data_IF_446119467985
#
_entry.id   IF_446119467985
#
_cell.length_a   1.000
_cell.length_b   1.000
_cell.length_c   1.000
_cell.angle_alpha   90.00
_cell.angle_beta   90.00
_cell.angle_gamma   90.00
#
_symmetry.space_group_name_H-M   'P 1'
#
loop_
_entity.id
_entity.type
_entity.pdbx_description
1 polymer ?
#
# COMPACT_ATOMS: atom_id res chain seq x y z
N UNK A 1 -12.53 -5.73 -4.63
CA UNK A 1 -11.10 -5.47 -3.56
C UNK A 1 -10.87 -4.61 -2.57
N UNK A 2 -10.89 -4.32 -1.53
CA UNK A 2 -10.78 -3.12 -0.31
C UNK A 2 -9.94 -3.74 0.18
N UNK A 3 -8.84 -2.30 0.48
CA UNK A 3 -7.73 -2.34 1.37
C UNK A 3 -8.67 -1.21 2.56
N UNK A 4 -8.33 -1.41 3.51
CA UNK A 4 -8.77 -0.52 4.56
C UNK A 4 -7.51 0.10 5.66
N UNK A 5 -7.20 0.64 5.83
CA UNK A 5 -6.05 1.19 6.40
C UNK A 5 -6.65 2.09 8.00
N UNK A 6 -6.30 1.49 9.15
CA UNK A 6 -6.80 2.24 10.31
C UNK A 6 -5.95 1.82 11.56
N UNK A 7 -6.21 2.91 12.33
CA UNK A 7 -5.29 2.75 13.67
C UNK A 7 -6.08 1.74 14.90
N UNK A 8 -5.11 0.63 14.66
CA UNK A 8 -5.76 -0.05 15.69
C UNK A 8 -5.39 -0.22 17.43
N UNK A 9 -5.80 1.47 17.53
CA UNK A 9 -5.91 2.10 18.66
C UNK A 9 -7.03 2.44 18.89
N UNK A 10 -7.96 1.92 20.39
CA UNK A 10 -9.20 2.50 20.67
C UNK A 10 -9.20 3.86 21.24
N UNK A 11 -10.16 4.31 19.89
CA UNK A 11 -10.70 6.06 20.06
C UNK A 11 -9.63 6.45 18.87
N UNK A 12 -8.50 5.57 18.23
CA UNK A 12 -7.73 6.67 16.85
C UNK A 12 -6.87 7.59 17.45
N UNK A 13 -5.64 7.15 16.82
CA UNK A 13 -4.58 8.28 17.33
C UNK A 13 -4.71 9.51 16.19
N UNK A 14 -5.64 9.06 14.89
CA UNK A 14 -5.69 10.00 13.94
C UNK A 14 -4.69 10.35 12.52
N UNK A 15 -3.71 8.69 12.39
CA UNK A 15 -3.13 8.38 11.59
C UNK A 15 -3.56 8.39 10.32
N UNK A 16 -4.68 8.05 10.28
CA UNK A 16 -5.23 6.99 8.76
C UNK A 16 -5.98 8.14 8.43
N UNK A 17 -6.34 9.48 9.31
CA UNK A 17 -6.96 11.05 8.20
C UNK A 17 -5.46 11.24 7.28
N UNK A 18 -4.29 11.40 7.98
CA UNK A 18 -2.97 12.27 7.02
C UNK A 18 -2.73 10.78 5.75
N UNK A 19 -3.03 9.70 6.49
CA UNK A 19 -2.82 8.93 5.70
C UNK A 19 -3.63 8.60 3.99
N UNK A 20 -4.45 9.08 4.41
CA UNK A 20 -5.77 9.02 3.03
C UNK A 20 -5.32 10.05 2.13
N UNK A 21 -4.58 11.22 3.04
CA UNK A 21 -4.20 12.49 1.95
C UNK A 21 -2.97 12.07 1.35
N UNK A 22 -2.36 10.87 1.56
CA UNK A 22 -1.11 11.01 1.19
C UNK A 22 -0.86 9.64 0.46
N UNK A 23 -2.12 8.78 0.00
CA UNK A 23 -2.64 7.32 0.00
C UNK A 23 -1.75 7.09 -1.51
N UNK A 24 -2.16 7.98 -2.32
CA UNK A 24 -1.25 8.12 -3.54
C UNK A 24 0.73 7.51 -3.34
N UNK A 25 1.24 8.90 -2.69
CA UNK A 25 2.86 9.07 -2.92
C UNK A 25 2.71 7.27 -1.59
N UNK A 26 1.72 7.14 -1.05
CA UNK A 26 2.52 6.26 -0.37
C UNK A 26 2.71 4.33 -0.76
N UNK A 27 1.28 4.69 -2.06
CA UNK A 27 1.11 3.65 -3.06
C UNK A 27 2.39 3.23 -3.69
N UNK A 28 2.77 4.42 -4.17
CA UNK A 28 4.35 4.74 -5.35
C UNK A 28 5.76 4.63 -4.66
N UNK A 29 5.49 4.63 -3.03
CA UNK A 29 6.72 4.18 -2.38
C UNK A 29 6.99 3.08 -2.15
N UNK A 30 5.58 2.28 -2.10
CA UNK A 30 5.64 0.68 -1.46
C UNK A 30 6.22 0.04 -3.39
N UNK A 31 5.68 0.34 -4.40
CA UNK A 31 5.76 -0.14 -5.70
C UNK A 31 7.31 0.01 -5.89
N UNK A 32 8.27 1.57 -5.17
CA UNK A 32 9.71 1.61 -5.75
C UNK A 32 10.72 0.50 -4.89
N UNK A 33 9.79 0.67 -3.35
CA UNK A 33 10.37 -0.54 -2.16
C UNK A 33 10.25 -1.94 -2.60
N UNK A 34 9.54 -2.71 -3.36
CA UNK A 34 8.95 -3.87 -3.70
C UNK A 34 9.74 -4.32 -5.12
N UNK A 35 9.89 -3.19 -5.97
CA UNK A 35 10.76 -2.77 -6.97
C UNK A 35 12.30 -3.51 -7.35
N UNK A 36 12.80 -2.37 -5.53
CA UNK A 36 14.13 -2.55 -5.57
C UNK A 36 14.41 -3.68 -4.62
N UNK A 37 13.84 -4.71 -4.50
CA UNK A 37 14.19 -5.26 -3.30
C UNK A 37 14.95 -6.64 -4.35
N UNK A 38 16.04 -7.30 -4.21
CA UNK A 38 17.22 -8.31 -4.64
C UNK A 38 16.32 -9.60 -4.49
N UNK A 39 15.19 -9.42 -3.79
CA UNK A 39 14.86 -10.80 -3.84
C UNK A 39 13.64 -11.63 -5.11
N UNK A 40 13.84 -12.62 -5.47
CA UNK A 40 13.20 -13.25 -6.58
C UNK A 40 12.06 -13.31 -6.65
N UNK A 41 11.20 -14.17 -5.55
CA UNK A 41 9.73 -14.50 -5.28
C UNK A 41 9.26 -13.29 -3.54
N UNK A 42 9.60 -12.56 -3.29
CA UNK A 42 9.01 -11.52 -2.53
C UNK A 42 9.82 -11.61 -0.91
N UNK A 43 10.55 -11.43 -0.70
CA UNK A 43 10.96 -11.20 1.30
C UNK A 43 9.98 -10.82 2.15
N UNK A 44 10.31 -11.20 3.37
CA UNK A 44 9.41 -10.95 4.74
C UNK A 44 9.55 -9.10 4.82
N UNK A 45 10.45 -8.61 4.17
CA UNK A 45 11.06 -7.18 4.41
C UNK A 45 10.15 -6.51 3.09
N UNK A 46 9.52 -7.15 1.96
CA UNK A 46 8.97 -6.35 0.88
C UNK A 46 7.75 -6.92 0.88
N UNK A 47 7.53 -8.35 0.33
CA UNK A 47 5.84 -8.81 0.42
C UNK A 47 5.07 -9.31 1.60
N UNK A 48 5.99 -9.15 2.56
CA UNK A 48 5.43 -9.72 4.29
C UNK A 48 5.74 -11.38 4.69
N UNK A 49 4.93 -11.61 5.47
CA UNK A 49 5.51 -13.28 6.32
C UNK A 49 5.52 -14.32 4.93
N UNK A 50 6.25 -15.29 5.66
CA UNK A 50 6.62 -16.17 4.35
C UNK A 50 5.88 -17.49 4.28
N UNK A 51 5.24 -17.61 5.66
CA UNK A 51 4.11 -18.65 5.63
C UNK A 51 3.20 -18.83 4.19
N UNK A 52 2.83 -17.82 3.67
CA UNK A 52 1.75 -17.98 2.49
C UNK A 52 2.38 -17.80 1.11
N UNK A 53 4.22 -17.79 1.31
CA UNK A 53 4.54 -17.59 -0.70
C UNK A 53 4.54 -18.49 -1.07
N UNK A 54 3.50 -18.55 -2.39
CA UNK A 54 3.48 -19.06 -3.80
C UNK A 54 5.00 -18.87 -4.75
N UNK A 55 5.04 -18.91 -5.84
CA UNK A 55 5.60 -19.25 -6.43
C UNK A 55 5.14 -17.68 -7.67
N UNK A 56 5.53 -16.91 -7.88
CA UNK A 56 4.96 -15.55 -7.76
C UNK A 56 4.50 -14.75 -7.51
N UNK A 57 4.56 -14.84 -6.36
CA UNK A 57 4.20 -13.76 -5.16
C UNK A 57 4.82 -12.39 -5.40
N UNK A 58 5.91 -12.10 -5.76
CA UNK A 58 6.54 -10.75 -6.07
C UNK A 58 5.97 -10.37 -7.30
N UNK A 59 5.56 -10.87 -8.54
CA UNK A 59 5.38 -10.24 -9.40
C UNK A 59 3.69 -9.84 -9.29
N UNK A 60 3.31 -10.73 -8.76
CA UNK A 60 1.14 -10.68 -8.32
C UNK A 60 1.03 -9.09 -7.92
N UNK A 61 2.20 -9.14 -6.62
CA UNK A 61 2.33 -7.99 -5.95
C UNK A 61 2.55 -6.88 -6.41
N UNK A 62 3.55 -7.04 -7.16
CA UNK A 62 3.74 -5.57 -8.16
C UNK A 62 2.90 -5.07 -9.46
N UNK A 63 1.97 -6.32 -9.67
CA UNK A 63 0.87 -6.25 -10.57
C UNK A 63 0.17 -5.17 -10.08
N UNK A 64 -0.20 -5.74 -8.82
CA UNK A 64 -1.92 -5.19 -7.78
C UNK A 64 -1.33 -3.53 -7.78
N UNK A 65 0.24 -3.65 -7.24
CA UNK A 65 0.59 -2.34 -7.12
C UNK A 65 0.35 -1.13 -8.32
N UNK A 66 0.79 -1.84 -9.63
CA UNK A 66 0.66 -0.95 -10.53
C UNK A 66 -0.76 -0.52 -11.25
N UNK A 67 -1.48 -1.61 -10.62
CA UNK A 67 -3.38 -1.20 -10.92
C UNK A 67 -3.81 -0.45 -9.87
N UNK A 68 -3.18 -0.26 -8.79
CA UNK A 68 -3.64 0.51 -7.91
C UNK A 68 -3.30 2.16 -7.98
N UNK A 69 -2.01 2.08 -8.58
CA UNK A 69 -1.25 3.36 -8.53
C UNK A 69 -2.27 4.10 -9.78
N UNK A 70 -2.36 3.66 -10.55
CA UNK A 70 -3.42 4.11 -11.81
C UNK A 70 -4.66 4.35 -11.75
N UNK A 71 -5.26 4.10 -10.35
CA UNK A 71 -6.69 4.93 -10.16
C UNK A 71 -6.96 5.90 -9.84
N UNK A 72 -7.75 6.60 -10.83
CA UNK A 72 -7.79 8.34 -10.35
C UNK A 72 -8.22 8.59 -8.90
N UNK A 73 -9.06 7.55 -8.18
CA UNK A 73 -9.75 7.59 -6.78
C UNK A 73 -9.03 7.74 -5.58
N UNK A 74 -7.34 7.85 -5.62
CA UNK A 74 -6.56 8.39 -4.61
C UNK A 74 -5.46 9.29 -4.94
N UNK A 75 -5.73 10.45 -6.27
CA UNK A 75 -5.49 11.77 -6.60
C UNK A 75 -6.28 12.51 -6.10
N UNK A 76 -7.80 11.93 -5.55
CA UNK A 76 -8.19 12.98 -5.29
C UNK A 76 -8.51 13.08 -4.00
N UNK A 77 -7.99 12.71 -2.66
CA UNK A 77 -7.75 13.28 -1.92
C UNK A 77 -7.76 14.42 -0.77
N UNK A 78 -8.06 15.32 -1.82
CA UNK A 78 -7.88 16.28 -1.58
C UNK A 78 -8.75 17.30 -0.76
N UNK A 79 -10.01 16.64 -0.38
CA UNK A 79 -11.14 17.08 -0.28
C UNK A 79 -11.60 16.63 1.18
N UNK A 80 -10.76 16.79 2.35
CA UNK A 80 -10.79 16.22 3.67
C UNK A 80 -10.34 17.37 4.20
N UNK A 81 -10.54 18.34 4.11
CA UNK A 81 -10.24 19.51 5.06
C UNK A 81 -11.44 20.78 4.13
N UNK A 82 -12.50 20.40 5.46
CA UNK A 82 -13.60 21.14 5.64
C UNK A 82 -14.55 20.77 6.06
N UNK A 83 -14.49 20.60 7.82
CA UNK A 83 -15.79 20.29 8.55
C UNK A 83 -14.98 20.30 10.08
#
# INVERSE_FOLDING_TARGET
>A
MYLYIYDAYPGGIGISQPLYCVCHALLNRTLELISACPCENGCPSCVGPTADRSEGTKEVALEILRRLCQRPQFESARTAETA
#
